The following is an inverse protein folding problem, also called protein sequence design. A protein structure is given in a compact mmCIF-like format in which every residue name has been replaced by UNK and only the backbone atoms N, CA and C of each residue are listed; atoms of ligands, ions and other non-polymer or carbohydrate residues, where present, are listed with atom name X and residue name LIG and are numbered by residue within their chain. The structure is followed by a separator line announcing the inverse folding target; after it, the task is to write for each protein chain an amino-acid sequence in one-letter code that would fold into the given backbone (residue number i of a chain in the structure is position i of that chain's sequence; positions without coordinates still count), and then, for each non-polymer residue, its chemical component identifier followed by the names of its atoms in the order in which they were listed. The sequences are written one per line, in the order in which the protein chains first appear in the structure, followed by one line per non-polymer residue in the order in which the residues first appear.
data_IF_801526133622
#
_entry.id   IF_801526133622
#
_cell.length_a   1.000
_cell.length_b   1.000
_cell.length_c   1.000
_cell.angle_alpha   90.00
_cell.angle_beta   90.00
_cell.angle_gamma   90.00
#
_symmetry.space_group_name_H-M   'P 1'
#
loop_
_entity.id
_entity.type
_entity.pdbx_description
1 polymer ?
#
# COMPACT_ATOMS: atom_id res chain seq x y z
N UNK A 1 -10.95 15.96 -3.60
CA UNK A 1 -9.23 15.89 -4.67
C UNK A 1 -8.31 14.14 -3.77
N UNK A 2 -8.19 13.56 -4.43
CA UNK A 2 -7.31 12.54 -3.85
C UNK A 2 -5.77 12.77 -4.08
N UNK A 3 -5.03 12.74 -3.25
CA UNK A 3 -3.92 13.27 -2.70
C UNK A 3 -3.23 12.49 -4.25
N UNK A 4 -2.39 13.03 -5.19
CA UNK A 4 -1.52 12.39 -6.26
C UNK A 4 -0.61 11.11 -5.07
N UNK A 5 -1.45 10.17 -5.07
CA UNK A 5 -0.43 9.07 -4.19
C UNK A 5 1.04 8.78 -4.82
N UNK A 6 2.21 8.97 -3.96
CA UNK A 6 3.30 8.60 -4.79
C UNK A 6 3.38 7.71 -5.75
N UNK A 7 3.55 7.60 -6.73
CA UNK A 7 4.06 6.81 -7.64
C UNK A 7 4.22 5.41 -7.54
N UNK A 8 3.71 4.70 -6.95
CA UNK A 8 4.31 3.39 -6.40
C UNK A 8 4.18 2.36 -7.48
N UNK A 9 4.44 1.54 -8.74
CA UNK A 9 4.34 0.66 -9.15
C UNK A 9 4.50 -0.37 -8.28
N UNK A 10 2.56 -1.02 -8.06
CA UNK A 10 2.11 -1.99 -7.25
C UNK A 10 2.21 -3.63 -7.54
N UNK A 11 3.52 -3.97 -7.49
CA UNK A 11 3.92 -4.98 -8.65
C UNK A 11 4.51 -5.92 -6.68
N UNK A 12 4.04 -7.19 -6.53
CA UNK A 12 3.90 -8.07 -5.73
C UNK A 12 4.97 -7.68 -5.16
N UNK A 13 6.69 -8.06 -6.18
CA UNK A 13 8.33 -7.33 -5.52
C UNK A 13 8.17 -5.89 -4.97
N UNK A 14 7.81 -5.74 -5.59
CA UNK A 14 7.95 -4.21 -4.92
C UNK A 14 7.28 -3.55 -3.63
N UNK A 15 5.77 -4.15 -3.78
CA UNK A 15 5.31 -4.07 -2.23
C UNK A 15 6.18 -4.14 -1.29
N UNK A 16 6.89 -5.68 -1.49
CA UNK A 16 7.65 -5.82 0.07
C UNK A 16 8.48 -5.27 0.32
N UNK A 17 9.27 -5.05 -0.87
CA UNK A 17 10.68 -4.27 -0.49
C UNK A 17 10.61 -2.58 -0.07
N UNK A 18 9.18 -2.25 0.25
CA UNK A 18 8.90 -0.70 0.43
C UNK A 18 8.08 -0.93 2.04
N UNK A 19 7.39 -2.34 2.09
CA UNK A 19 7.57 -2.55 3.89
C UNK A 19 8.41 -2.48 4.11
N UNK A 20 9.67 -3.41 3.83
CA UNK A 20 10.94 -3.62 4.39
C UNK A 20 11.84 -1.63 4.75
N UNK A 21 11.58 -1.06 3.96
CA UNK A 21 11.61 0.44 3.55
C UNK A 21 11.36 1.03 4.78
N UNK A 22 10.14 1.41 5.07
CA UNK A 22 9.04 1.61 5.77
C UNK A 22 9.59 1.07 7.48
N UNK A 23 9.48 -0.01 7.49
CA UNK A 23 9.95 -0.61 8.56
C UNK A 23 11.23 -0.50 9.47
N UNK A 24 12.33 0.15 8.24
CA UNK A 24 13.52 0.25 8.71
C UNK A 24 13.65 2.06 9.01
N UNK A 25 12.65 2.65 8.94
CA UNK A 25 12.18 4.24 9.10
C UNK A 25 10.94 3.88 10.03
N UNK A 26 10.68 3.00 10.93
CA UNK A 26 9.60 2.68 11.98
C UNK A 26 8.21 3.16 11.32
N UNK A 27 7.95 3.96 9.88
CA UNK A 27 6.93 4.63 9.00
C UNK A 27 5.67 3.57 9.05
N UNK A 28 5.38 3.23 9.60
CA UNK A 28 4.07 2.21 9.85
C UNK A 28 2.77 2.33 9.59
N UNK A 29 2.65 3.81 9.88
CA UNK A 29 1.25 4.48 9.27
C UNK A 29 1.44 4.33 7.57
N UNK A 30 2.71 4.57 7.11
CA UNK A 30 3.06 4.12 5.85
C UNK A 30 2.69 2.81 4.64
N UNK A 31 2.79 2.24 5.43
CA UNK A 31 2.19 0.85 5.49
C UNK A 31 1.44 0.25 5.27
N UNK A 32 0.31 0.99 6.32
CA UNK A 32 -1.34 0.72 5.78
C UNK A 32 -1.51 1.51 4.44
N UNK A 33 -1.05 2.73 5.00
CA UNK A 33 -1.99 3.70 3.19
C UNK A 33 -1.59 2.67 1.55
N UNK A 34 0.03 2.23 2.30
CA UNK A 34 0.64 1.71 0.71
C UNK A 34 -0.18 0.47 0.44
N UNK A 35 -0.94 -0.94 1.81
CA UNK A 35 -1.64 -2.23 1.86
C UNK A 35 -3.03 -1.49 0.96
N UNK A 36 -3.26 -0.63 1.44
CA UNK A 36 -4.86 -0.40 1.07
C UNK A 36 -4.65 -0.31 -0.33
N UNK A 37 -4.09 0.72 -0.78
CA UNK A 37 -3.93 1.32 -2.21
C UNK A 37 -3.46 0.01 -2.98
N UNK A 38 -2.59 -1.16 -2.42
CA UNK A 38 -2.03 -2.25 -2.93
C UNK A 38 -3.30 -3.17 -3.25
N UNK A 39 -4.27 -3.08 -2.24
CA UNK A 39 -4.81 -4.60 -2.16
C UNK A 39 -6.83 -3.59 -2.44
N UNK A 40 -6.37 -2.29 -2.82
CA UNK A 40 -8.01 -1.92 -3.48
C UNK A 40 -8.34 -2.29 -4.99
N UNK A 41 -7.00 -2.80 -5.54
CA UNK A 41 -6.45 -3.30 -6.94
C UNK A 41 -7.27 -4.38 -7.30
N UNK A 42 -7.18 -5.75 -6.30
CA UNK A 42 -7.61 -6.67 -6.38
C UNK A 42 -9.25 -7.10 -6.09
N UNK A 43 -9.64 -8.11 -6.74
CA UNK A 43 -11.24 -8.01 -6.24
C UNK A 43 -11.35 -8.41 -4.63
N UNK A 44 -10.75 -9.13 -3.94
CA UNK A 44 -10.57 -8.87 -2.65
C UNK A 44 -10.79 -8.29 -1.61
N UNK A 45 -10.01 -7.02 -2.29
CA UNK A 45 -10.47 -5.68 -1.25
C UNK A 45 -11.75 -5.13 -0.94
N UNK A 46 -12.86 -5.62 -1.76
CA UNK A 46 -14.23 -4.74 -1.45
C UNK A 46 -14.59 -6.30 -0.18
N UNK A 47 -13.75 -7.18 -0.26
CA UNK A 47 -14.56 -8.37 1.12
C UNK A 47 -13.48 -7.99 2.22
N UNK A 48 -12.63 -7.14 2.27
CA UNK A 48 -11.88 -6.72 3.37
C UNK A 48 -12.62 -5.54 4.01
N UNK A 49 -13.16 -4.86 2.93
CA UNK A 49 -14.15 -3.68 3.49
C UNK A 49 -13.60 -2.56 3.33
N UNK A 50 -12.49 -2.01 2.70
CA UNK A 50 -11.72 -0.72 2.40
C UNK A 50 -12.59 0.02 1.31
N UNK A 51 -13.58 -0.06 1.29
CA UNK A 51 -14.70 1.01 0.58
C UNK A 51 -14.33 2.31 1.05
#
# INVERSE_FOLDING_TARGET
EAAALPYWPFSSNDFWSYVEYFRTLGAYNRIEDMARAFFAQFPFGSHLGYH
#
